data_IF_047025526574
#
_entry.id   IF_047025526574
#
_cell.length_a   1.000
_cell.length_b   1.000
_cell.length_c   1.000
_cell.angle_alpha   90.00
_cell.angle_beta   90.00
_cell.angle_gamma   90.00
#
_symmetry.space_group_name_H-M   'P 1'
#
loop_
_entity.id
_entity.type
_entity.pdbx_description
1 polymer ?
#
# COMPACT_ATOMS: atom_id res chain seq x y z
N UNK A 1 -7.06 20.79 -57.92
CA UNK A 1 -7.86 21.18 -56.93
C UNK A 1 -7.32 20.37 -55.70
N UNK A 2 -6.32 21.10 -54.72
CA UNK A 2 -6.08 20.08 -53.78
C UNK A 2 -7.35 20.89 -52.66
N UNK A 3 -7.87 19.61 -52.07
CA UNK A 3 -8.74 19.80 -51.06
C UNK A 3 -8.13 19.81 -49.60
N UNK A 4 -7.64 20.83 -48.71
CA UNK A 4 -7.62 21.49 -47.77
C UNK A 4 -7.99 20.54 -46.85
N UNK A 5 -7.96 19.49 -46.27
CA UNK A 5 -8.37 18.71 -45.29
C UNK A 5 -7.94 19.60 -43.71
N UNK A 6 -9.03 20.38 -43.46
CA UNK A 6 -8.83 20.96 -42.01
C UNK A 6 -8.58 19.73 -40.91
N UNK A 7 -7.46 19.16 -40.59
CA UNK A 7 -7.57 18.30 -39.55
C UNK A 7 -7.68 19.41 -37.65
N UNK A 8 -9.13 18.91 -37.47
CA UNK A 8 -9.38 19.54 -35.81
C UNK A 8 -7.99 18.33 -35.53
N UNK A 9 -6.86 19.34 -34.81
CA UNK A 9 -6.58 18.75 -33.58
C UNK A 9 -7.19 18.85 -32.55
N UNK A 10 -7.77 17.51 -32.04
CA UNK A 10 -8.31 17.27 -30.87
C UNK A 10 -7.40 17.72 -29.83
N UNK A 11 -7.17 19.26 -29.71
CA UNK A 11 -6.53 19.30 -28.46
C UNK A 11 -6.34 18.33 -27.28
N UNK A 12 -4.83 18.16 -27.10
CA UNK A 12 -4.66 16.59 -26.47
C UNK A 12 -5.53 16.77 -24.80
N UNK A 13 -5.90 16.02 -24.17
CA UNK A 13 -6.39 14.93 -23.08
C UNK A 13 -6.57 16.32 -22.03
N UNK A 14 -7.50 16.80 -21.76
CA UNK A 14 -7.76 17.12 -20.34
C UNK A 14 -7.32 16.24 -19.57
N UNK A 15 -5.68 16.44 -18.69
CA UNK A 15 -6.19 15.57 -17.89
C UNK A 15 -6.75 16.44 -16.44
N UNK A 16 -7.17 15.65 -16.02
CA UNK A 16 -8.34 15.69 -15.14
C UNK A 16 -7.80 16.74 -13.79
N UNK A 17 -7.65 17.75 -13.77
CA UNK A 17 -6.91 18.82 -12.30
C UNK A 17 -6.91 18.14 -11.56
N UNK A 18 -7.40 16.96 -11.10
CA UNK A 18 -7.81 16.66 -9.81
C UNK A 18 -6.92 15.52 -9.11
N UNK A 19 -5.70 15.60 -8.78
CA UNK A 19 -4.99 15.21 -8.37
C UNK A 19 -4.92 15.61 -6.88
N UNK A 20 -5.64 16.39 -6.07
CA UNK A 20 -5.42 16.79 -4.95
C UNK A 20 -6.94 16.34 -4.33
N UNK A 21 -7.31 15.09 -4.36
CA UNK A 21 -8.72 14.80 -3.64
C UNK A 21 -7.83 14.77 -2.06
N UNK A 22 -8.54 15.49 -1.12
CA UNK A 22 -8.46 15.28 -0.18
C UNK A 22 -8.24 13.38 0.54
N UNK A 23 -7.36 12.95 1.30
CA UNK A 23 -7.43 11.63 2.17
C UNK A 23 -9.62 12.16 2.70
N UNK A 24 -10.33 10.93 2.27
CA UNK A 24 -11.73 11.34 2.42
C UNK A 24 -11.73 9.44 3.37
N UNK A 25 -12.17 9.25 4.58
CA UNK A 25 -12.83 8.11 5.09
C UNK A 25 -13.52 7.18 4.86
N UNK A 26 -14.09 7.82 3.74
CA UNK A 26 -14.94 6.57 2.86
C UNK A 26 -14.41 5.57 2.17
N UNK A 27 -13.22 6.22 1.99
CA UNK A 27 -11.87 5.18 0.81
C UNK A 27 -11.68 4.23 1.74
N UNK A 28 -11.75 4.12 3.05
CA UNK A 28 -10.90 3.30 3.90
C UNK A 28 -12.04 2.36 3.90
N UNK A 29 -11.07 0.80 3.41
CA UNK A 29 -11.72 -0.19 2.99
C UNK A 29 -12.41 -0.84 3.94
N UNK A 30 -13.26 -2.07 4.20
CA UNK A 30 -13.45 -2.66 5.52
C UNK A 30 -12.28 -3.23 6.07
N UNK A 31 -12.22 -2.10 7.58
CA UNK A 31 -10.85 -2.96 8.38
C UNK A 31 -10.57 -3.77 9.28
N UNK A 32 -12.20 -4.62 9.21
CA UNK A 32 -12.04 -5.71 10.33
C UNK A 32 -11.94 -6.89 9.21
N UNK A 33 -12.24 -6.85 7.94
CA UNK A 33 -12.05 -7.78 7.20
C UNK A 33 -10.53 -7.88 6.56
N UNK A 34 -10.12 -6.89 6.21
CA UNK A 34 -8.75 -6.83 6.23
C UNK A 34 -7.28 -7.17 7.35
N UNK A 35 -8.35 -6.27 8.51
CA UNK A 35 -7.84 -7.18 9.82
C UNK A 35 -7.20 -8.47 10.37
N UNK A 36 -8.34 -9.35 9.50
CA UNK A 36 -8.90 -10.79 9.60
C UNK A 36 -7.77 -11.08 8.87
N UNK A 37 -8.05 -10.64 7.15
CA UNK A 37 -7.28 -11.68 6.30
C UNK A 37 -5.81 -11.34 6.51
N UNK A 38 -4.70 -10.53 7.06
CA UNK A 38 -3.81 -10.05 7.85
C UNK A 38 -3.88 -11.28 8.54
N UNK A 39 -4.16 -11.33 9.99
CA UNK A 39 -3.89 -12.26 10.63
C UNK A 39 -3.92 -13.87 10.05
N UNK A 40 -4.94 -14.13 9.07
CA UNK A 40 -4.98 -15.80 8.26
C UNK A 40 -3.40 -15.36 7.77
N UNK A 41 -3.49 -14.20 7.06
CA UNK A 41 -1.96 -14.40 6.10
C UNK A 41 -0.85 -14.72 6.98
N UNK A 42 -0.52 -14.01 8.25
CA UNK A 42 0.59 -14.40 8.77
C UNK A 42 0.37 -15.86 9.45
N UNK A 43 -0.48 -16.36 9.71
CA UNK A 43 -1.04 -17.90 10.37
C UNK A 43 -0.41 -18.56 9.41
N UNK A 44 -0.99 -18.19 8.03
CA UNK A 44 -0.43 -19.23 6.90
C UNK A 44 1.17 -19.43 6.87
N UNK A 45 1.95 -17.81 6.66
CA UNK A 45 3.23 -17.89 6.23
C UNK A 45 3.89 -18.25 7.87
N UNK A 46 3.39 -18.92 8.82
CA UNK A 46 3.93 -19.38 9.85
C UNK A 46 4.03 -20.67 9.91
N UNK A 47 3.48 -21.15 9.02
CA UNK A 47 3.20 -22.82 8.95
C UNK A 47 5.05 -23.29 8.31
N UNK A 48 5.72 -24.30 9.18
CA UNK A 48 6.86 -24.66 8.46
C UNK A 48 6.96 -24.95 7.40
N UNK A 49 5.84 -25.47 6.36
CA UNK A 49 5.76 -25.82 4.84
C UNK A 49 5.86 -24.39 4.50
N UNK A 50 5.33 -23.71 4.57
CA UNK A 50 5.31 -22.70 4.07
C UNK A 50 6.16 -21.93 3.96
N UNK A 51 7.10 -21.52 5.56
CA UNK A 51 8.52 -21.23 5.80
C UNK A 51 9.65 -21.42 4.99
N UNK A 52 9.14 -23.09 4.52
CA UNK A 52 10.52 -23.34 3.57
C UNK A 52 9.68 -23.57 2.09
N UNK A 53 8.60 -23.45 1.66
CA UNK A 53 8.19 -23.10 0.54
C UNK A 53 8.69 -21.22 0.04
N UNK A 54 8.88 -20.39 1.03
CA UNK A 54 9.12 -18.95 0.92
C UNK A 54 10.50 -19.18 0.43
N UNK A 55 11.42 -20.09 0.75
CA UNK A 55 13.20 -20.10 0.89
C UNK A 55 13.37 -20.92 -0.44
N UNK A 56 12.39 -21.66 -1.08
CA UNK A 56 12.73 -22.18 -2.03
C UNK A 56 12.35 -22.00 -3.45
N UNK A 57 10.98 -21.44 -3.35
CA UNK A 57 9.80 -21.11 -4.52
C UNK A 57 9.27 -20.04 -4.24
N UNK A 58 9.63 -18.38 -3.73
CA UNK A 58 9.04 -17.44 -3.03
C UNK A 58 7.64 -17.10 -3.74
N UNK A 59 7.94 -17.35 -5.45
CA UNK A 59 6.93 -16.55 -6.01
C UNK A 59 5.81 -17.69 -6.15
N UNK A 60 5.73 -18.94 -5.72
CA UNK A 60 4.22 -19.85 -5.52
C UNK A 60 3.49 -19.16 -4.47
N UNK A 61 4.16 -18.70 -3.37
CA UNK A 61 3.59 -17.87 -2.02
C UNK A 61 2.95 -17.03 -2.63
N UNK A 62 4.01 -16.28 -3.25
CA UNK A 62 3.05 -14.82 -3.65
C UNK A 62 2.18 -15.09 -4.25
N UNK A 63 2.20 -15.34 -5.54
CA UNK A 63 1.11 -15.91 -6.76
C UNK A 63 -0.33 -16.47 -5.84
N UNK A 64 -0.15 -17.54 -4.50
CA UNK A 64 -1.08 -17.84 -3.58
C UNK A 64 -2.10 -16.97 -2.72
N UNK A 65 -0.64 -16.45 -2.45
CA UNK A 65 -1.73 -15.03 -1.46
C UNK A 65 -2.34 -14.03 -2.22
N UNK A 66 -1.75 -13.75 -3.51
CA UNK A 66 -2.23 -12.94 -4.27
C UNK A 66 -4.17 -13.16 -4.83
N UNK A 67 -4.03 -14.20 -5.82
CA UNK A 67 -4.99 -15.41 -5.52
C UNK A 67 -6.06 -15.55 -4.78
N UNK A 68 -5.87 -15.57 -3.31
CA UNK A 68 -6.48 -15.99 -2.15
C UNK A 68 -7.12 -15.15 -1.85
N UNK A 69 -6.52 -13.62 -1.78
CA UNK A 69 -6.73 -12.31 -0.74
C UNK A 69 -6.84 -10.82 -1.67
N UNK A 70 -7.56 -11.05 -2.94
CA UNK A 70 -7.30 -10.23 -3.74
C UNK A 70 -8.09 -8.93 -3.14
N UNK A 71 -8.52 -8.93 -1.92
CA UNK A 71 -8.91 -7.89 -1.50
C UNK A 71 -8.42 -7.29 -1.03
N UNK A 72 -7.09 -7.83 -0.36
CA UNK A 72 -5.69 -6.97 0.47
C UNK A 72 -5.00 -6.11 -0.46
N UNK A 73 -4.90 -5.17 -0.65
CA UNK A 73 -3.98 -4.48 -1.18
C UNK A 73 -2.81 -4.80 -1.18
N UNK A 74 -1.92 -4.75 -2.29
CA UNK A 74 -0.98 -5.64 -2.75
C UNK A 74 0.52 -5.14 -2.11
N UNK A 75 0.93 -3.62 -1.48
CA UNK A 75 1.60 -3.39 -1.47
C UNK A 75 1.65 -4.12 0.51
N UNK A 76 0.36 -4.60 0.69
CA UNK A 76 0.44 -4.96 1.94
C UNK A 76 1.02 -6.45 2.17
N UNK A 77 0.53 -7.05 1.07
CA UNK A 77 0.85 -8.18 0.81
C UNK A 77 2.80 -8.45 0.76
N UNK A 78 3.22 -7.34 0.03
CA UNK A 78 4.51 -7.75 0.00
C UNK A 78 5.14 -6.87 1.08
N UNK A 79 4.70 -6.43 1.96
CA UNK A 79 5.02 -6.07 3.36
C UNK A 79 5.54 -7.13 4.47
N UNK A 80 4.03 -8.00 4.14
CA UNK A 80 4.03 -9.46 4.74
C UNK A 80 4.81 -10.56 4.64
N UNK A 81 5.20 -10.52 3.08
CA UNK A 81 6.76 -11.46 2.60
C UNK A 81 7.80 -10.72 2.72
N UNK A 82 8.26 -9.65 3.04
CA UNK A 82 8.90 -9.02 3.55
C UNK A 82 9.79 -9.82 4.81
N UNK A 83 10.45 -10.73 4.82
CA UNK A 83 10.62 -11.71 6.19
C UNK A 83 12.07 -11.93 6.22
N UNK A 84 12.41 -11.23 5.59
CA UNK A 84 14.33 -11.02 5.81
C UNK A 84 15.09 -11.48 7.14
N UNK A 85 14.41 -10.99 8.08
CA UNK A 85 14.53 -11.97 9.97
C UNK A 85 13.12 -11.87 10.33
N UNK A 86 13.06 -13.20 11.07
CA UNK A 86 12.08 -13.17 12.47
C UNK A 86 11.65 -12.23 13.29
N UNK A 87 12.36 -11.22 13.28
CA UNK A 87 12.07 -9.93 14.14
C UNK A 87 11.60 -8.88 13.00
N UNK A 88 12.35 -8.89 11.70
CA UNK A 88 10.79 -8.03 10.68
C UNK A 88 9.43 -8.47 10.14
N UNK A 89 9.87 -10.12 10.50
CA UNK A 89 7.79 -10.58 10.46
C UNK A 89 7.63 -9.70 11.58
N UNK A 90 7.62 -9.96 12.74
CA UNK A 90 6.79 -9.41 13.67
C UNK A 90 6.99 -8.23 13.98
N UNK A 91 7.54 -7.28 13.63
CA UNK A 91 7.36 -5.39 13.46
C UNK A 91 6.56 -5.21 11.83
N UNK A 92 6.45 -6.23 11.08
CA UNK A 92 5.67 -5.16 9.73
C UNK A 92 4.04 -5.92 9.85
N UNK A 93 3.79 -7.14 10.73
CA UNK A 93 2.58 -6.94 11.04
C UNK A 93 2.10 -6.38 12.42
N UNK A 94 2.60 -5.73 13.27
CA UNK A 94 2.40 -5.41 14.42
C UNK A 94 2.24 -3.68 13.55
N UNK A 95 3.05 -3.13 13.14
CA UNK A 95 3.18 -2.18 12.71
C UNK A 95 1.38 -1.84 11.48
N UNK A 96 1.54 -2.44 11.00
CA UNK A 96 -0.13 -3.01 10.00
C UNK A 96 -1.44 -2.62 10.88
N UNK A 97 -0.93 -3.53 11.99
CA UNK A 97 -2.82 -3.43 12.87
C UNK A 97 -2.50 -2.55 13.55
N UNK A 98 -1.01 -1.47 14.00
CA UNK A 98 -1.36 0.02 14.56
C UNK A 98 -1.73 0.87 13.25
N UNK A 99 -1.51 0.65 12.38
CA UNK A 99 -1.85 1.39 10.90
C UNK A 99 -3.58 1.37 11.19
N UNK A 100 -3.84 0.19 10.98
CA UNK A 100 -5.31 -0.39 10.68
C UNK A 100 -6.57 0.33 12.37
N UNK A 101 -6.00 0.01 13.20
CA UNK A 101 -6.08 1.12 14.27
C UNK A 101 -6.20 2.51 14.28
N UNK A 102 -5.38 2.93 13.59
CA UNK A 102 -5.19 4.51 13.68
C UNK A 102 -6.23 4.55 12.36
N UNK A 103 -6.25 4.00 10.96
CA UNK A 103 -7.39 4.36 10.52
C UNK A 103 -8.73 4.14 11.08
N UNK A 104 -9.16 3.30 11.53
CA UNK A 104 -10.01 3.02 12.47
C UNK A 104 -10.74 4.08 13.22
N UNK A 105 -10.26 4.65 14.11
CA UNK A 105 -10.14 5.64 14.69
C UNK A 105 -10.42 6.93 13.76
N UNK A 106 -9.55 7.30 12.71
CA UNK A 106 -10.39 7.86 11.94
C UNK A 106 -11.79 7.76 11.38
N UNK A 107 -12.16 6.54 10.70
CA UNK A 107 -13.38 6.43 10.20
C UNK A 107 -14.38 6.39 11.30
N UNK A 108 -14.18 6.47 12.58
CA UNK A 108 -15.22 6.11 13.86
C UNK A 108 -15.19 7.89 14.14
N UNK A 109 -14.61 8.96 13.26
CA UNK A 109 -14.86 10.35 13.65
C UNK A 109 -13.80 10.65 15.04
N UNK A 110 -13.10 9.58 15.44
CA UNK A 110 -12.92 9.89 16.81
C UNK A 110 -11.06 10.84 16.57
N UNK A 111 -10.84 11.29 15.63
CA UNK A 111 -9.83 12.34 14.88
C UNK A 111 -9.81 12.46 13.24
N UNK A 112 -9.23 13.40 12.32
CA UNK A 112 -9.64 13.37 10.98
C UNK A 112 -8.40 12.98 10.26
N UNK A 113 -8.54 12.21 9.58
CA UNK A 113 -7.94 10.96 8.75
C UNK A 113 -6.18 11.83 8.10
N UNK A 114 -6.40 13.58 8.32
CA UNK A 114 -5.04 14.08 8.23
C UNK A 114 -4.41 13.59 9.31
N UNK A 115 -4.91 13.78 10.93
CA UNK A 115 -4.01 13.84 12.49
C UNK A 115 -3.63 12.20 11.91
N UNK A 116 -4.78 11.09 11.82
CA UNK A 116 -4.00 10.03 11.76
C UNK A 116 -2.45 9.41 11.06
N UNK A 117 -2.91 10.47 9.60
CA UNK A 117 -1.69 10.14 9.02
C UNK A 117 -0.24 10.82 9.71
N UNK A 118 -0.48 11.52 10.06
CA UNK A 118 0.15 12.49 10.55
C UNK A 118 1.15 11.65 12.05
N UNK A 119 0.18 11.33 12.52
CA UNK A 119 0.42 10.44 14.33
C UNK A 119 0.84 9.44 13.47
N UNK A 120 0.81 8.08 12.67
CA UNK A 120 1.42 7.38 12.31
C UNK A 120 2.73 7.79 11.84
N UNK A 121 2.67 8.20 10.54
CA UNK A 121 3.94 8.78 10.55
C UNK A 121 5.06 9.00 11.60
N UNK A 122 4.77 10.37 12.12
CA UNK A 122 5.51 10.83 13.19
C UNK A 122 5.80 9.45 14.20
N UNK A 123 4.91 8.63 14.43
CA UNK A 123 5.74 7.20 14.87
C UNK A 123 6.56 6.28 14.22
N UNK A 124 6.31 6.28 13.14
CA UNK A 124 7.46 5.46 12.29
C UNK A 124 8.67 6.29 12.42
N UNK A 125 8.84 7.80 12.09
CA UNK A 125 9.80 8.42 11.97
C UNK A 125 10.41 8.09 13.20
N UNK A 126 10.14 8.03 14.28
CA UNK A 126 10.39 7.44 15.70
C UNK A 126 10.98 6.67 15.58
N UNK A 127 10.44 5.45 15.61
CA UNK A 127 11.10 4.35 15.45
C UNK A 127 12.42 3.99 14.49
N UNK A 128 11.88 4.39 13.72
CA UNK A 128 13.12 4.04 12.65
C UNK A 128 14.77 5.04 12.15
N UNK A 129 14.60 5.95 13.29
CA UNK A 129 15.08 7.39 13.23
C UNK A 129 15.25 8.09 11.78
N UNK A 130 14.06 7.20 10.64
CA UNK A 130 14.23 7.66 9.39
C UNK A 130 13.87 9.56 9.27
N UNK A 131 14.51 10.18 8.66
CA UNK A 131 14.49 11.38 8.22
C UNK A 131 12.76 12.15 7.44
N UNK A 132 12.65 13.13 7.90
CA UNK A 132 11.68 13.11 6.60
C UNK A 132 11.90 13.68 5.14
N UNK A 133 12.82 13.67 4.90
CA UNK A 133 13.91 13.14 3.60
C UNK A 133 13.92 12.11 3.13
N UNK A 134 13.92 11.21 4.37
CA UNK A 134 14.06 9.50 3.76
C UNK A 134 12.85 8.96 2.74
N UNK A 135 11.79 9.74 3.73
CA UNK A 135 10.36 9.33 3.71
C UNK A 135 9.76 10.12 2.21
N UNK A 136 9.69 11.46 1.89
CA UNK A 136 9.75 12.04 0.56
C UNK A 136 10.27 11.42 -0.17
N UNK A 137 11.58 11.09 -0.41
CA UNK A 137 12.61 10.70 -1.31
C UNK A 137 11.25 8.78 -1.73
N UNK A 138 11.49 7.95 -0.89
CA UNK A 138 10.44 6.76 -1.24
C UNK A 138 9.28 7.39 -1.92
N UNK A 139 8.40 8.13 -1.33
CA UNK A 139 7.12 8.57 -2.06
C UNK A 139 7.37 9.21 -3.70
N UNK A 140 8.52 9.90 -3.35
CA UNK A 140 8.55 10.37 -4.90
C UNK A 140 8.92 9.66 -5.92
N UNK A 141 9.67 8.05 -4.88
CA UNK A 141 10.19 7.10 -5.83
C UNK A 141 8.76 6.07 -6.35
N UNK A 142 7.96 6.10 -5.39
CA UNK A 142 6.89 5.31 -5.69
C UNK A 142 5.81 6.03 -6.22
N UNK A 143 5.78 7.87 -6.41
CA UNK A 143 4.94 8.16 -7.78
C UNK A 143 5.75 7.90 -8.89
N UNK A 144 7.24 7.96 -8.91
CA UNK A 144 7.52 7.70 -10.64
C UNK A 144 7.87 6.58 -11.08
N UNK A 145 7.68 5.42 -10.11
CA UNK A 145 7.34 4.11 -10.66
C UNK A 145 5.96 3.62 -11.17
N UNK A 146 5.00 4.65 -10.77
CA UNK A 146 3.26 4.06 -11.21
C UNK A 146 3.63 4.94 -12.77
N UNK A 147 4.35 5.62 -12.83
CA UNK A 147 4.44 6.15 -14.38
C UNK A 147 5.33 5.74 -15.40
N UNK A 148 6.18 4.73 -15.07
CA UNK A 148 6.79 3.83 -16.21
C UNK A 148 6.30 2.59 -16.39
N UNK A 149 5.24 2.35 -16.02
CA UNK A 149 4.16 0.98 -16.41
C UNK A 149 3.51 1.08 -17.38
N UNK A 150 3.84 2.16 -18.10
CA UNK A 150 2.74 2.62 -18.85
C UNK A 150 3.24 2.98 -20.23
N UNK A 151 4.77 2.62 -20.78
CA UNK A 151 4.97 2.14 -22.21
C UNK A 151 4.59 0.30 -22.61
#
# INVERSE_FOLDING_TARGET
MNSDLKVDLISGDKVPDNINQEPSVEAIPDLDLLMRNINLINDYLDLPETRKLLKSNPGSVNRYLNEKYMDVPYGILTLLLERDSEEAIYENGVLLLEMIETLRKAKEGVMSIHDASLNFTNKIKRKYKATEQDIENELSLLSASKLSVRD
#
